data_IF_607667745776
#
_entry.id   IF_607667745776
#
_cell.length_a   1.000
_cell.length_b   1.000
_cell.length_c   1.000
_cell.angle_alpha   90.00
_cell.angle_beta   90.00
_cell.angle_gamma   90.00
#
_symmetry.space_group_name_H-M   'P 1'
#
loop_
_entity.id
_entity.type
_entity.pdbx_description
1 polymer ?
#
# COMPACT_ATOMS: atom_id res chain seq x y z
N UNK A 1 -12.52 5.21 -20.17
CA UNK A 1 -11.96 4.71 -19.60
C UNK A 1 -11.18 4.98 -18.20
N UNK A 2 -12.26 4.84 -17.30
CA UNK A 2 -12.25 5.63 -16.17
C UNK A 2 -10.59 4.85 -15.23
N UNK A 3 -9.95 6.09 -15.06
CA UNK A 3 -8.71 5.44 -14.77
C UNK A 3 -8.56 5.51 -13.33
N UNK A 4 -9.06 4.06 -12.68
CA UNK A 4 -8.81 3.30 -11.56
C UNK A 4 -7.95 4.12 -10.55
N UNK A 5 -8.16 4.52 -9.59
CA UNK A 5 -7.06 5.32 -8.42
C UNK A 5 -7.67 4.79 -7.18
N UNK A 6 -7.19 4.14 -6.71
CA UNK A 6 -7.12 4.41 -5.27
C UNK A 6 -7.25 5.82 -4.54
N UNK A 7 -7.95 6.20 -3.26
CA UNK A 7 -7.05 7.26 -2.12
C UNK A 7 -6.15 6.73 -1.39
N UNK A 8 -5.33 7.74 -1.06
CA UNK A 8 -4.45 6.86 -0.17
C UNK A 8 -4.31 8.46 0.68
N UNK A 9 -4.16 8.29 2.07
CA UNK A 9 -4.11 9.29 3.26
C UNK A 9 -3.14 9.00 4.57
N UNK A 10 -2.48 10.45 4.73
CA UNK A 10 -1.74 9.70 5.87
C UNK A 10 -1.34 10.58 6.71
N UNK A 11 -1.02 10.74 7.94
CA UNK A 11 -0.49 12.04 8.96
C UNK A 11 0.65 11.82 9.81
N UNK A 12 1.26 11.99 10.23
CA UNK A 12 2.55 11.98 11.52
C UNK A 12 2.16 12.44 12.65
N UNK A 13 0.56 11.70 13.42
CA UNK A 13 0.25 11.60 14.26
C UNK A 13 -0.81 10.97 14.63
N UNK A 14 -1.62 10.74 15.87
CA UNK A 14 -2.76 10.00 15.72
C UNK A 14 -3.64 10.97 15.89
N UNK A 15 -4.36 10.68 14.62
CA UNK A 15 -5.62 11.68 13.94
C UNK A 15 -6.92 10.88 13.18
N UNK A 16 -7.17 9.91 13.63
CA UNK A 16 -7.96 8.79 13.13
C UNK A 16 -9.44 9.47 12.42
N UNK A 17 -10.29 10.78 13.46
CA UNK A 17 -10.98 11.43 12.86
C UNK A 17 -10.49 12.11 11.89
N UNK A 18 -9.11 12.75 11.29
CA UNK A 18 -9.09 13.25 10.37
C UNK A 18 -8.61 12.54 9.31
N UNK A 19 -8.44 11.30 9.29
CA UNK A 19 -8.14 10.98 8.29
C UNK A 19 -9.36 10.40 7.78
N UNK A 20 -10.19 9.94 8.61
CA UNK A 20 -12.03 9.33 8.27
C UNK A 20 -12.56 10.64 7.32
N UNK A 21 -12.27 11.83 7.84
CA UNK A 21 -12.76 13.08 7.10
C UNK A 21 -12.06 12.68 5.46
N UNK A 22 -11.05 12.47 5.36
CA UNK A 22 -10.25 12.42 3.93
C UNK A 22 -11.02 11.51 3.20
N UNK A 23 -10.87 10.30 3.63
CA UNK A 23 -11.90 8.89 3.46
C UNK A 23 -13.05 9.61 2.56
N UNK A 24 -13.94 9.90 3.64
CA UNK A 24 -15.62 10.12 3.57
C UNK A 24 -15.34 10.62 2.26
N UNK A 25 -14.70 11.95 2.21
CA UNK A 25 -14.67 13.20 0.90
C UNK A 25 -14.32 12.78 -0.21
N UNK A 26 -12.88 11.87 -0.07
CA UNK A 26 -12.43 11.19 -1.38
C UNK A 26 -13.18 9.88 -1.86
N UNK A 27 -14.42 9.28 -1.03
CA UNK A 27 -15.30 8.25 -1.19
C UNK A 27 -15.27 8.11 -2.79
N UNK A 28 -15.63 8.63 -3.68
CA UNK A 28 -15.42 8.94 -5.11
C UNK A 28 -14.50 8.32 -5.81
N UNK A 29 -13.20 8.14 -5.08
CA UNK A 29 -12.15 7.51 -5.97
C UNK A 29 -11.80 6.11 -5.30
N UNK A 30 -12.49 5.90 -4.57
CA UNK A 30 -12.27 3.99 -4.61
C UNK A 30 -13.90 3.92 -3.33
N UNK A 31 -14.83 3.88 -3.79
CA UNK A 31 -16.34 3.38 -3.54
C UNK A 31 -16.14 2.13 -2.55
N UNK A 32 -15.45 1.47 -3.14
CA UNK A 32 -15.45 -0.12 -2.61
C UNK A 32 -14.93 -0.69 -1.42
N UNK A 33 -13.99 -0.16 -0.93
CA UNK A 33 -13.87 -0.62 0.60
C UNK A 33 -13.52 0.43 1.29
N UNK A 34 -13.40 0.98 2.19
CA UNK A 34 -12.50 2.20 3.16
C UNK A 34 -11.77 1.84 4.70
N UNK A 35 -10.53 1.64 4.97
CA UNK A 35 -10.02 1.14 5.61
C UNK A 35 -8.63 2.98 6.85
N UNK A 36 -9.15 2.65 7.66
CA UNK A 36 -7.98 3.81 8.49
C UNK A 36 -7.39 2.51 9.62
N UNK A 37 -6.06 3.21 9.84
CA UNK A 37 -5.04 1.93 10.98
C UNK A 37 -3.93 3.46 11.36
N UNK A 38 -3.80 3.16 12.61
CA UNK A 38 -2.89 3.72 13.10
C UNK A 38 -1.67 2.75 14.09
N UNK A 39 -0.63 3.31 14.05
CA UNK A 39 0.50 2.63 14.64
C UNK A 39 0.51 2.44 16.23
N UNK A 40 0.26 1.11 17.38
CA UNK A 40 0.27 1.65 18.63
C UNK A 40 0.88 2.42 19.12
N UNK A 41 1.64 2.80 19.24
CA UNK A 41 2.78 4.16 19.35
C UNK A 41 1.95 5.45 19.25
N UNK A 42 1.07 5.48 18.59
CA UNK A 42 0.10 6.77 18.30
C UNK A 42 0.87 7.70 17.15
N UNK A 43 2.13 7.44 16.53
CA UNK A 43 2.87 8.36 15.70
C UNK A 43 2.64 8.88 14.35
N UNK A 44 1.84 7.89 13.86
CA UNK A 44 1.02 7.83 12.71
C UNK A 44 -0.44 7.25 12.20
N UNK A 45 -1.28 8.08 11.54
CA UNK A 45 -2.19 7.40 11.34
C UNK A 45 -2.44 7.37 9.84
N UNK A 46 -2.54 6.22 8.83
CA UNK A 46 -3.03 5.95 7.41
C UNK A 46 -4.42 5.77 7.36
N UNK A 47 -5.11 6.08 6.03
CA UNK A 47 -5.76 6.22 5.40
C UNK A 47 -6.20 5.56 4.00
N UNK A 48 -7.48 4.61 3.89
CA UNK A 48 -7.37 4.04 2.25
C UNK A 48 -8.41 4.12 1.51
N UNK A 49 -9.11 4.34 0.37
CA UNK A 49 -9.95 3.91 -0.19
C UNK A 49 -10.08 3.38 -1.34
N UNK A 50 -10.51 1.53 -1.66
CA UNK A 50 -10.25 1.04 -2.58
C UNK A 50 -11.27 1.37 -3.75
N UNK A 51 -10.44 0.85 -4.72
CA UNK A 51 -11.39 0.61 -6.00
C UNK A 51 -10.59 -0.59 -6.45
N UNK A 52 -11.89 -1.71 -6.25
CA UNK A 52 -10.82 -2.86 -7.01
C UNK A 52 -11.22 -3.43 -8.38
N UNK A 53 -10.21 -3.45 -8.45
CA UNK A 53 -10.89 -4.03 -10.15
C UNK A 53 -10.03 -5.45 -10.66
N UNK A 54 -9.41 -5.49 -10.19
CA UNK A 54 -8.99 -7.55 -10.11
C UNK A 54 -9.05 -8.27 -9.25
N UNK A 55 -9.09 -8.00 -8.26
CA UNK A 55 -9.23 -8.76 -7.15
C UNK A 55 -10.53 -8.54 -5.96
N UNK A 56 -10.51 -9.71 -5.01
CA UNK A 56 -11.99 -9.72 -4.14
C UNK A 56 -11.15 -8.18 -3.03
N UNK A 57 -12.45 -7.64 -3.05
CA UNK A 57 -12.12 -6.36 -2.14
C UNK A 57 -11.22 -6.65 -1.02
N UNK A 58 -11.79 -7.99 -0.57
CA UNK A 58 -11.78 -8.46 1.20
C UNK A 58 -9.80 -8.62 1.09
N UNK A 59 -9.28 -8.95 0.03
CA UNK A 59 -8.16 -9.93 -0.14
C UNK A 59 -7.02 -8.61 -0.73
N UNK A 60 -8.07 -7.35 -0.95
CA UNK A 60 -6.98 -6.12 -1.30
C UNK A 60 -7.47 -4.90 -0.45
N UNK A 61 -7.45 -5.01 0.65
CA UNK A 61 -7.73 -3.56 2.02
C UNK A 61 -6.42 -3.34 2.04
N UNK A 62 -6.30 -2.14 1.97
CA UNK A 62 -5.58 -1.04 2.41
C UNK A 62 -5.73 -0.53 3.76
N UNK A 63 -4.93 0.35 4.65
CA UNK A 63 -3.73 -0.45 4.65
C UNK A 63 -2.93 -1.81 4.96
N UNK A 64 -2.04 -2.07 4.43
CA UNK A 64 -1.72 -3.50 4.38
C UNK A 64 -0.64 -3.75 5.54
N UNK A 65 -0.71 -4.40 6.56
CA UNK A 65 0.46 -4.59 7.44
C UNK A 65 1.08 -6.23 7.18
N UNK A 66 2.65 -5.76 7.09
CA UNK A 66 3.53 -7.19 6.98
C UNK A 66 3.42 -7.96 8.05
N UNK A 67 3.54 -9.55 8.01
CA UNK A 67 4.21 -10.31 9.23
C UNK A 67 5.35 -9.38 10.02
N UNK A 68 5.89 -8.63 8.99
CA UNK A 68 7.48 -7.73 10.26
C UNK A 68 6.63 -6.87 10.58
N UNK A 69 5.45 -6.39 10.86
CA UNK A 69 4.85 -5.53 11.39
C UNK A 69 4.99 -4.08 10.87
N UNK A 70 5.25 -4.01 9.36
CA UNK A 70 5.72 -2.63 8.99
C UNK A 70 3.92 -2.72 7.88
N UNK A 71 3.56 -1.42 7.58
CA UNK A 71 2.20 -1.01 7.03
C UNK A 71 2.48 -0.14 5.53
N UNK A 72 1.60 -0.34 4.85
CA UNK A 72 1.87 -0.18 3.30
C UNK A 72 0.06 0.60 3.12
N UNK A 73 0.39 1.70 2.41
CA UNK A 73 -0.63 2.02 1.65
C UNK A 73 0.02 2.86 0.17
N UNK A 74 -1.16 2.45 -0.73
CA UNK A 74 -0.18 2.14 -2.32
C UNK A 74 -1.83 2.33 -2.88
N UNK A 75 -1.46 3.52 -3.86
CA UNK A 75 -2.11 3.23 -5.52
C UNK A 75 -1.45 3.50 -6.08
N UNK A 76 -1.11 2.27 -7.28
CA UNK A 76 -0.57 1.94 -8.51
C UNK A 76 -0.63 0.78 -9.16
N UNK A 77 0.19 0.33 -10.09
CA UNK A 77 0.12 -0.83 -10.70
C UNK A 77 1.43 -1.41 -10.58
N UNK A 78 1.89 -2.39 -10.57
CA UNK A 78 3.45 -2.99 -11.12
C UNK A 78 3.13 -3.86 -11.95
N UNK A 79 3.39 -3.45 -13.09
CA UNK A 79 2.95 -4.07 -14.75
C UNK A 79 3.96 -5.32 -14.82
N UNK A 80 5.12 -5.61 -14.38
CA UNK A 80 6.02 -7.06 -14.27
C UNK A 80 6.01 -7.40 -12.76
N UNK A 81 4.39 -7.61 -12.10
CA UNK A 81 4.18 -8.38 -10.98
C UNK A 81 4.46 -9.63 -11.37
N UNK A 82 3.76 -10.14 -12.02
CA UNK A 82 3.89 -12.13 -12.10
C UNK A 82 5.36 -12.57 -13.00
N UNK A 83 6.33 -11.76 -13.41
CA UNK A 83 7.47 -11.79 -13.42
C UNK A 83 8.27 -12.06 -12.11
N UNK A 84 8.17 -10.80 -11.35
CA UNK A 84 8.79 -10.61 -9.98
C UNK A 84 7.80 -11.66 -8.53
N UNK A 85 6.48 -11.96 -9.07
CA UNK A 85 6.11 -12.86 -8.04
C UNK A 85 6.88 -14.33 -8.68
N UNK A 86 7.14 -14.85 -9.86
CA UNK A 86 8.07 -16.30 -10.45
C UNK A 86 9.70 -15.65 -9.58
N UNK A 87 9.72 -14.62 -10.14
CA UNK A 87 11.68 -14.62 -9.31
C UNK A 87 11.67 -14.71 -8.11
N UNK A 88 10.56 -14.57 -7.61
CA UNK A 88 10.73 -14.28 -5.77
C UNK A 88 10.19 -15.24 -5.27
N UNK A 89 9.90 -16.55 -5.44
CA UNK A 89 8.83 -17.57 -4.98
C UNK A 89 9.83 -18.32 -4.38
N UNK A 90 10.86 -18.71 -4.89
CA UNK A 90 11.74 -19.48 -4.06
C UNK A 90 12.81 -18.32 -3.19
N UNK A 91 12.38 -17.24 -3.00
CA UNK A 91 13.33 -16.63 -2.21
C UNK A 91 12.59 -16.27 -0.89
N UNK A 92 11.18 -16.85 -0.87
CA UNK A 92 10.56 -16.41 0.54
C UNK A 92 8.85 -15.73 0.00
N UNK A 93 8.81 -14.99 -1.21
CA UNK A 93 7.66 -14.35 -1.36
C UNK A 93 6.07 -15.67 -1.59
N UNK A 94 5.24 -15.50 -0.54
CA UNK A 94 3.84 -15.99 -0.80
C UNK A 94 3.25 -14.97 -1.05
N UNK A 95 2.85 -15.08 -2.32
CA UNK A 95 1.41 -14.14 -2.91
C UNK A 95 0.27 -14.68 -2.30
N UNK A 96 -0.49 -14.63 -1.40
CA UNK A 96 -1.51 -15.38 -0.57
C UNK A 96 -2.83 -14.44 -1.44
N UNK A 97 -2.95 -13.15 -1.51
CA UNK A 97 -4.36 -12.30 -2.16
C UNK A 97 -3.51 -12.49 -3.69
N UNK A 98 -2.68 -12.61 -4.21
CA UNK A 98 -2.72 -12.45 -5.85
C UNK A 98 -2.73 -10.75 -6.31
N UNK A 99 -2.58 -9.85 -4.72
CA UNK A 99 -2.47 -8.39 -5.35
C UNK A 99 -0.56 -8.18 -5.52
N UNK A 100 -0.78 -7.06 -6.18
CA UNK A 100 0.62 -6.27 -6.15
C UNK A 100 1.19 -5.54 -5.22
N UNK A 101 0.03 -4.77 -4.12
CA UNK A 101 0.30 -4.58 -3.05
C UNK A 101 1.05 -5.36 -1.97
N UNK A 102 1.03 -6.71 -1.77
CA UNK A 102 1.70 -7.57 -1.15
C UNK A 102 2.79 -7.97 -1.57
N UNK A 103 2.91 -8.09 -2.84
CA UNK A 103 4.68 -8.27 -3.10
C UNK A 103 5.30 -6.65 -2.63
N UNK A 104 5.01 -5.79 -3.30
CA UNK A 104 5.27 -4.20 -2.91
C UNK A 104 5.60 -4.34 -1.50
N UNK A 105 4.51 -4.95 -0.20
CA UNK A 105 4.95 -5.06 1.05
C UNK A 105 6.38 -5.39 1.02
N UNK A 106 5.93 -6.70 0.58
CA UNK A 106 7.15 -8.07 1.13
C UNK A 106 8.64 -7.20 0.42
N UNK A 107 8.44 -6.48 -0.92
CA UNK A 107 10.27 -6.51 -1.16
C UNK A 107 10.38 -5.03 -0.50
N UNK A 108 9.57 -4.08 0.06
CA UNK A 108 10.05 -3.33 0.62
C UNK A 108 10.46 -3.89 2.17
N UNK A 109 10.18 -4.85 2.62
CA UNK A 109 10.16 -5.56 3.62
C UNK A 109 11.67 -6.38 3.39
N UNK A 110 12.01 -6.89 2.43
CA UNK A 110 13.27 -7.46 2.30
C UNK A 110 14.50 -7.23 2.31
N UNK A 111 14.09 -5.93 1.03
CA UNK A 111 15.04 -5.46 0.09
C UNK A 111 15.23 -3.76 0.02
N UNK A 112 14.34 -3.79 1.29
CA UNK A 112 14.11 -1.86 1.27
C UNK A 112 13.99 -1.06 0.09
N UNK A 113 14.10 0.04 0.19
CA UNK A 113 13.83 1.07 -1.21
C UNK A 113 14.73 0.85 -2.36
N UNK A 114 15.67 -0.26 -1.99
CA UNK A 114 16.26 -1.00 -3.50
C UNK A 114 15.38 -1.85 -4.56
N UNK A 115 14.32 -2.43 -3.49
CA UNK A 115 13.35 -2.87 -4.23
C UNK A 115 12.70 -2.25 -5.18
N UNK A 116 12.65 -0.99 -5.36
CA UNK A 116 12.00 0.04 -6.26
C UNK A 116 12.88 -0.16 -7.62
N UNK A 117 13.73 0.12 -7.67
CA UNK A 117 14.64 -0.85 -9.02
C UNK A 117 14.54 -1.97 -9.56
N UNK A 118 13.59 -2.69 -9.09
CA UNK A 118 13.17 -4.17 -9.48
C UNK A 118 11.90 -3.90 -10.07
N UNK A 119 10.78 -2.76 -9.88
CA UNK A 119 9.10 -2.95 -10.05
C UNK A 119 9.33 -1.83 -11.52
N UNK A 120 8.84 -2.11 -12.49
CA UNK A 120 8.35 -1.50 -13.49
C UNK A 120 6.64 -1.17 -13.11
N UNK A 121 6.15 0.18 -12.76
CA UNK A 121 5.08 0.74 -11.95
C UNK A 121 4.65 1.95 -12.36
N UNK A 122 3.53 2.02 -12.13
CA UNK A 122 2.49 3.76 -11.69
C UNK A 122 2.15 3.71 -10.40
N UNK A 123 3.05 4.57 -9.41
CA UNK A 123 2.53 4.33 -8.48
C UNK A 123 2.83 5.87 -7.77
N UNK A 124 1.87 5.90 -6.27
CA UNK A 124 2.06 6.39 -5.08
C UNK A 124 2.00 5.54 -3.63
N UNK A 125 2.80 5.67 -3.03
CA UNK A 125 2.89 4.80 -1.82
C UNK A 125 3.47 5.64 -0.59
N UNK A 126 2.96 4.96 0.61
CA UNK A 126 3.70 5.47 1.97
C UNK A 126 3.87 4.22 2.61
N UNK A 127 5.26 4.01 3.11
CA UNK A 127 5.07 2.80 3.76
C UNK A 127 5.84 2.96 4.83
N UNK A 128 5.32 2.39 6.23
CA UNK A 128 6.24 3.14 7.49
C UNK A 128 6.42 1.82 8.19
N UNK A 129 8.07 1.83 8.25
CA UNK A 129 8.88 0.95 8.93
C UNK A 129 8.37 1.27 10.31
N UNK A 130 7.67 0.07 11.08
CA UNK A 130 7.36 -0.29 12.77
C UNK A 130 8.23 0.43 13.71
N UNK A 131 9.54 -0.90 13.56
CA UNK A 131 10.67 -0.86 14.08
C UNK A 131 11.42 0.31 14.33
N UNK A 132 11.90 0.83 12.86
CA UNK A 132 12.54 2.40 12.70
C UNK A 132 11.78 3.46 12.93
N UNK A 133 10.56 3.41 13.07
CA UNK A 133 9.66 4.56 13.24
C UNK A 133 9.65 5.54 12.23
N UNK A 134 9.96 5.16 11.19
CA UNK A 134 10.72 5.59 9.67
C UNK A 134 9.05 5.56 8.97
N UNK A 135 8.96 6.34 8.04
CA UNK A 135 8.05 6.18 6.99
C UNK A 135 8.55 7.01 5.47
N UNK A 136 8.66 5.70 4.97
CA UNK A 136 9.19 6.12 3.04
C UNK A 136 7.88 6.52 2.50
N UNK A 137 7.90 7.59 1.87
CA UNK A 137 7.11 8.46 0.83
C UNK A 137 7.76 8.11 -1.01
N UNK A 138 7.45 7.19 -1.76
CA UNK A 138 7.91 7.19 -2.94
C UNK A 138 5.97 7.77 -3.81
N UNK A 139 6.78 8.18 -4.87
CA UNK A 139 5.93 7.88 -6.35
C UNK A 139 6.71 7.94 -7.58
N UNK A 140 6.28 7.65 -8.70
CA UNK A 140 6.80 7.55 -10.30
C UNK A 140 7.43 8.27 -10.78
N UNK A 141 7.95 8.26 -11.83
CA UNK A 141 8.77 9.36 -12.60
C UNK A 141 7.32 10.20 -13.06
N UNK A 142 6.37 9.91 -13.21
CA UNK A 142 5.38 10.41 -13.93
C UNK A 142 4.40 11.90 -13.07
N UNK A 143 4.33 11.13 -11.58
CA UNK A 143 4.13 12.10 -10.94
C UNK A 143 2.15 11.26 -10.51
#
# INVERSE_FOLDING_TARGET
>A
MGHVMCGIYGITKHDPELIKKYVQTCKHRGPDAEKIWWDPKHVITLGHNLLSIMADPKLSVQPWTTPKGNTLVYNGEIFNYYELKQKYKDKGFVGTTGCDTELLAWGLDEFGLEFLDEIDSMHGFAYYNHKKQEIYLSRDHAG
#
